data_IF_067131462766
#
_entry.id   IF_067131462766
#
_cell.length_a   1.000
_cell.length_b   1.000
_cell.length_c   1.000
_cell.angle_alpha   90.00
_cell.angle_beta   90.00
_cell.angle_gamma   90.00
#
_symmetry.space_group_name_H-M   'P 1'
#
loop_
_entity.id
_entity.type
_entity.pdbx_description
1 polymer ?
#
# COMPACT_ATOMS: atom_id res chain seq x y z
N UNK A 1 25.10 3.10 34.94
CA UNK A 1 24.74 2.85 33.23
C UNK A 1 23.22 2.31 33.22
N UNK A 2 21.62 3.27 32.96
CA UNK A 2 20.80 2.28 33.02
C UNK A 2 20.19 2.71 31.59
N UNK A 3 19.50 1.35 30.85
CA UNK A 3 19.58 1.07 29.64
C UNK A 3 18.38 1.98 28.97
N UNK A 4 18.72 2.70 27.96
CA UNK A 4 17.58 3.48 27.54
C UNK A 4 17.08 2.60 26.89
N UNK A 5 15.54 2.27 26.73
CA UNK A 5 14.21 1.27 26.05
C UNK A 5 14.72 1.92 24.75
N UNK A 6 15.13 1.05 24.04
CA UNK A 6 15.89 1.29 22.50
C UNK A 6 13.89 0.70 21.84
N UNK A 7 13.56 1.11 21.63
CA UNK A 7 12.17 0.43 21.46
C UNK A 7 12.64 -0.69 20.12
N UNK A 8 11.19 -1.24 19.99
CA UNK A 8 11.53 -2.47 18.56
C UNK A 8 12.08 -1.79 17.44
N UNK A 9 13.06 -2.01 16.70
CA UNK A 9 13.24 -1.27 15.66
C UNK A 9 12.72 -1.82 14.63
N UNK A 10 12.54 -0.50 13.39
CA UNK A 10 11.54 -0.50 12.64
C UNK A 10 11.52 -0.17 11.07
N UNK A 11 11.43 -0.61 10.14
CA UNK A 11 11.52 -0.10 8.82
C UNK A 11 11.36 1.51 8.68
N UNK A 12 10.79 2.55 9.53
CA UNK A 12 11.11 3.64 9.87
C UNK A 12 12.08 4.06 9.99
N UNK A 13 12.75 3.68 11.00
CA UNK A 13 14.62 3.93 11.34
C UNK A 13 15.08 4.26 9.90
N UNK A 14 14.73 3.83 8.99
CA UNK A 14 15.66 3.11 7.94
C UNK A 14 15.12 4.08 6.64
N UNK A 15 13.80 4.14 6.53
CA UNK A 15 13.33 5.06 5.63
C UNK A 15 12.09 5.88 5.39
N UNK A 16 11.73 6.89 5.38
CA UNK A 16 10.62 8.15 5.17
C UNK A 16 9.47 7.70 4.25
N UNK A 17 8.62 7.56 4.56
CA UNK A 17 7.46 7.37 3.87
C UNK A 17 6.37 8.43 3.54
N UNK A 18 5.92 8.95 2.40
CA UNK A 18 4.65 10.27 2.61
C UNK A 18 3.90 9.65 1.36
N UNK A 19 2.62 9.63 2.10
CA UNK A 19 1.31 9.19 0.63
C UNK A 19 1.51 10.49 -0.09
N UNK A 20 1.00 9.90 -1.46
CA UNK A 20 0.71 10.51 -2.81
C UNK A 20 -0.66 10.81 -3.22
N UNK A 21 -0.99 9.22 -3.21
CA UNK A 21 -2.15 8.98 -3.47
C UNK A 21 -3.31 7.99 -2.93
N UNK A 22 -4.24 7.96 -2.64
CA UNK A 22 -5.20 6.79 -2.34
C UNK A 22 -6.58 6.75 -2.80
N UNK A 23 -6.65 5.79 -3.43
CA UNK A 23 -8.03 5.73 -4.30
C UNK A 23 -8.37 4.28 -4.34
N UNK A 24 -10.18 3.96 -3.56
CA UNK A 24 -10.97 2.77 -4.12
C UNK A 24 -11.96 3.08 -4.77
N UNK A 25 -12.32 2.37 -5.54
CA UNK A 25 -13.91 2.35 -6.52
C UNK A 25 -14.09 1.36 -6.86
N UNK A 26 -15.50 1.04 -7.13
CA UNK A 26 -16.15 -0.41 -7.84
C UNK A 26 -16.18 0.18 -9.13
N UNK A 27 -16.23 -0.70 -10.15
CA UNK A 27 -16.58 -0.48 -11.18
C UNK A 27 -18.02 -1.50 -12.04
N UNK A 28 -18.68 -0.35 -12.46
CA UNK A 28 -20.04 -1.13 -12.83
C UNK A 28 -20.33 -0.91 -14.55
N UNK A 29 -19.34 -1.13 -15.01
CA UNK A 29 -19.47 -0.94 -16.90
C UNK A 29 -20.40 -1.52 -17.22
N UNK A 30 -21.46 -1.23 -17.97
CA UNK A 30 -21.98 -2.14 -18.99
C UNK A 30 -21.27 -3.06 -19.98
N UNK A 31 -21.89 -4.45 -19.34
CA UNK A 31 -20.83 -5.62 -20.15
C UNK A 31 -19.39 -5.89 -19.78
N UNK A 32 -19.45 -5.37 -18.51
CA UNK A 32 -17.83 -5.74 -18.30
C UNK A 32 -18.87 -6.40 -16.16
N UNK A 33 -17.81 -7.59 -16.19
CA UNK A 33 -18.00 -7.83 -14.65
C UNK A 33 -17.74 -6.65 -13.80
N UNK A 34 -18.35 -6.78 -12.42
CA UNK A 34 -18.22 -5.74 -11.71
C UNK A 34 -17.22 -6.07 -10.83
N UNK A 35 -16.40 -4.99 -10.41
CA UNK A 35 -15.35 -5.10 -9.80
C UNK A 35 -14.78 -4.13 -8.55
N UNK A 36 -13.79 -4.56 -8.18
CA UNK A 36 -13.30 -3.45 -6.99
C UNK A 36 -11.79 -3.21 -7.62
N UNK A 37 -11.46 -1.81 -7.74
CA UNK A 37 -10.20 -1.35 -7.93
C UNK A 37 -9.35 -0.37 -7.05
N UNK A 38 -8.28 -0.93 -6.54
CA UNK A 38 -7.79 -0.10 -5.84
C UNK A 38 -6.18 0.88 -6.15
N UNK A 39 -5.93 1.90 -5.51
CA UNK A 39 -4.35 2.67 -6.27
C UNK A 39 -3.68 3.05 -4.90
N UNK A 40 -3.01 3.11 -4.44
CA UNK A 40 -1.94 3.56 -3.06
C UNK A 40 -0.93 3.76 -3.86
N UNK A 41 -0.84 5.30 -4.01
CA UNK A 41 0.72 6.03 -4.37
C UNK A 41 1.33 6.65 -3.10
N UNK A 42 2.94 5.80 -3.05
CA UNK A 42 3.89 6.66 -1.78
C UNK A 42 4.98 6.88 -2.33
N UNK A 43 5.78 8.06 -1.77
CA UNK A 43 6.95 8.56 -1.81
C UNK A 43 7.77 8.16 -0.73
N UNK A 44 8.75 7.33 -0.98
CA UNK A 44 9.81 6.53 -0.17
C UNK A 44 11.19 7.22 -0.49
N UNK A 45 11.31 7.36 0.56
CA UNK A 45 12.96 8.22 0.89
C UNK A 45 14.05 7.31 1.49
N UNK A 46 14.91 6.59 1.60
CA UNK A 46 16.24 5.96 1.89
C UNK A 46 17.10 7.21 2.00
N UNK A 47 16.99 7.68 3.44
CA UNK A 47 18.21 8.28 4.05
C UNK A 47 19.26 7.47 4.63
N UNK A 48 18.97 6.26 4.51
CA UNK A 48 20.00 5.50 5.46
C UNK A 48 21.37 5.48 4.37
N UNK A 49 22.42 4.62 5.34
CA UNK A 49 23.57 4.49 4.11
C UNK A 49 23.68 3.19 2.97
N UNK A 50 22.65 2.42 3.54
CA UNK A 50 22.31 0.76 2.86
C UNK A 50 21.04 0.88 1.96
N UNK A 51 21.12 0.07 0.87
CA UNK A 51 20.72 -0.13 -0.33
C UNK A 51 19.55 -1.12 0.24
N UNK A 52 17.87 -0.20 0.09
CA UNK A 52 16.78 -1.01 0.92
C UNK A 52 15.80 -1.63 -0.20
N UNK A 53 15.61 -2.90 0.08
CA UNK A 53 14.85 -3.70 -0.78
C UNK A 53 13.92 -4.15 -0.51
N UNK A 54 12.31 -3.66 -1.17
CA UNK A 54 11.14 -3.99 -0.60
C UNK A 54 10.47 -4.76 -1.47
N UNK A 55 9.55 -6.21 -1.19
CA UNK A 55 9.04 -7.26 -2.09
C UNK A 55 8.06 -7.64 -1.57
N UNK A 56 7.57 -8.34 -2.27
CA UNK A 56 6.16 -9.16 -2.05
C UNK A 56 4.79 -8.27 -1.53
N UNK A 57 4.35 -6.90 -1.98
CA UNK A 57 3.82 -6.38 -1.91
C UNK A 57 2.15 -6.90 -1.46
N UNK A 58 1.52 -6.52 -0.31
CA UNK A 58 0.19 -7.66 -0.74
C UNK A 58 -0.55 -6.23 0.23
N UNK A 59 -1.48 -5.72 -0.73
CA UNK A 59 -2.67 -4.70 -0.25
C UNK A 59 -3.58 -5.02 0.34
N UNK A 60 -4.27 -4.49 1.20
CA UNK A 60 -5.55 -4.88 2.05
C UNK A 60 -6.75 -3.64 2.02
N UNK A 61 -7.58 -3.96 1.39
CA UNK A 61 -8.96 -2.90 1.89
C UNK A 61 -9.20 -3.26 2.71
N UNK A 62 -9.49 -2.28 4.08
CA UNK A 62 -10.31 -2.87 4.99
C UNK A 62 -11.65 -1.50 5.57
N UNK A 63 -12.22 -1.98 6.65
CA UNK A 63 -12.86 -0.86 7.53
C UNK A 63 -11.87 -0.43 8.38
N UNK A 64 -12.76 1.24 8.08
CA UNK A 64 -11.94 2.38 8.22
C UNK A 64 -11.45 2.27 9.98
N UNK A 65 -12.18 1.49 10.78
CA UNK A 65 -12.01 1.94 11.85
C UNK A 65 -10.88 1.06 12.69
N UNK A 66 -11.89 -0.24 12.74
CA UNK A 66 -11.51 -1.94 13.10
C UNK A 66 -10.31 -2.53 12.49
N UNK A 67 -9.98 -1.99 10.94
CA UNK A 67 -9.10 -2.78 10.32
C UNK A 67 -9.45 -4.29 9.70
N UNK A 68 -10.53 -4.66 9.91
CA UNK A 68 -10.82 -5.86 9.45
C UNK A 68 -10.71 -6.00 7.94
N UNK A 69 -10.56 -7.07 7.21
CA UNK A 69 -9.91 -6.95 5.67
C UNK A 69 -11.41 -7.47 5.09
N UNK A 70 -11.49 -6.63 4.24
CA UNK A 70 -12.58 -6.54 3.19
C UNK A 70 -12.23 -7.42 2.10
N UNK A 71 -11.19 -6.75 1.48
CA UNK A 71 -10.65 -7.23 0.81
C UNK A 71 -8.78 -7.75 0.83
N UNK A 72 -8.49 -8.44 0.31
CA UNK A 72 -6.93 -8.54 0.12
C UNK A 72 -6.28 -9.59 -1.09
N UNK A 73 -5.58 -8.64 -1.55
CA UNK A 73 -4.56 -9.24 -2.53
C UNK A 73 -3.33 -9.31 -3.00
N UNK A 74 -2.48 -9.69 -3.70
CA UNK A 74 -1.20 -9.16 -4.37
C UNK A 74 -1.27 -8.36 -5.17
N UNK A 75 -0.46 -7.23 -4.98
CA UNK A 75 -0.42 -5.87 -5.65
C UNK A 75 0.08 -5.99 -6.33
N UNK A 76 -0.10 -5.04 -7.57
CA UNK A 76 0.78 -4.57 -8.73
C UNK A 76 1.59 -3.72 -8.34
N UNK A 77 2.87 -3.81 -7.83
CA UNK A 77 4.09 -3.11 -7.80
C UNK A 77 4.50 -2.05 -9.34
N UNK A 78 4.42 -0.76 -9.37
CA UNK A 78 5.34 0.16 -10.17
C UNK A 78 6.19 1.03 -9.33
N UNK A 79 7.67 1.19 -9.67
CA UNK A 79 8.49 1.86 -9.35
C UNK A 79 8.73 3.13 -10.48
N UNK A 80 8.39 4.45 -10.07
CA UNK A 80 8.47 5.68 -10.89
C UNK A 80 7.51 4.98 -11.69
N UNK A 81 6.72 4.75 -11.90
CA UNK A 81 5.35 4.20 -13.45
C UNK A 81 5.95 2.89 -14.35
N UNK A 82 6.89 2.43 -13.50
CA UNK A 82 7.27 1.27 -14.33
C UNK A 82 7.08 0.15 -13.24
N UNK A 83 6.36 -0.64 -13.71
CA UNK A 83 6.03 -1.98 -13.74
C UNK A 83 7.61 -2.95 -13.17
N UNK A 84 7.46 -3.26 -11.80
CA UNK A 84 8.47 -4.07 -10.95
C UNK A 84 7.97 -5.00 -10.16
N UNK A 85 9.14 -6.12 -9.69
CA UNK A 85 8.64 -6.96 -9.04
C UNK A 85 9.47 -6.78 -7.80
N UNK A 86 9.78 -5.57 -7.45
CA UNK A 86 10.76 -5.19 -6.09
C UNK A 86 11.07 -4.05 -6.07
N UNK A 87 11.08 -2.66 -5.34
CA UNK A 87 11.54 -1.73 -5.23
C UNK A 87 13.10 -1.92 -4.95
N UNK A 88 14.08 -1.34 -5.57
CA UNK A 88 15.31 -1.12 -4.63
C UNK A 88 15.46 0.26 -4.23
N UNK A 89 16.07 1.36 -3.43
CA UNK A 89 16.06 2.42 -3.15
C UNK A 89 17.71 2.50 -2.63
N UNK A 90 18.14 3.61 -3.73
CA UNK A 90 19.62 3.24 -3.18
C UNK A 90 19.64 4.56 -1.96
N UNK A 91 21.21 4.30 -1.54
CA UNK A 91 21.26 5.92 -0.24
C UNK A 91 20.75 7.39 -0.74
N UNK A 92 20.02 7.51 -0.01
CA UNK A 92 19.91 9.64 -0.14
C UNK A 92 18.58 9.10 -1.42
N UNK A 93 18.27 8.19 -2.11
CA UNK A 93 17.50 8.28 -3.42
C UNK A 93 15.60 8.12 -2.75
N UNK A 94 15.22 8.72 -3.32
CA UNK A 94 13.77 9.11 -3.56
C UNK A 94 13.21 8.44 -4.71
N UNK A 95 12.27 7.58 -4.61
CA UNK A 95 11.35 6.57 -5.59
C UNK A 95 9.77 6.93 -5.09
N UNK A 96 8.56 6.43 -6.24
CA UNK A 96 7.51 7.11 -6.48
C UNK A 96 7.36 5.18 -6.17
N UNK A 97 6.83 4.64 -5.20
CA UNK A 97 5.79 3.20 -5.91
C UNK A 97 4.22 3.63 -5.89
N UNK A 98 3.81 2.94 -6.20
CA UNK A 98 2.33 2.39 -6.84
C UNK A 98 1.98 1.35 -6.69
N UNK A 99 0.89 0.71 -5.85
CA UNK A 99 0.12 -0.32 -5.40
C UNK A 99 -0.94 -0.55 -6.34
N UNK A 100 -1.17 -1.30 -7.12
CA UNK A 100 -2.70 -1.54 -7.70
C UNK A 100 -3.03 -2.78 -7.86
N UNK A 101 -4.03 -3.04 -7.24
CA UNK A 101 -5.30 -4.13 -7.57
C UNK A 101 -5.02 -4.57 -8.81
N UNK A 102 -4.82 -5.73 -9.06
CA UNK A 102 -4.60 -6.94 -9.94
C UNK A 102 -5.95 -6.54 -10.83
N UNK A 103 -5.89 -6.88 -12.17
CA UNK A 103 -7.04 -6.57 -12.98
C UNK A 103 -8.27 -7.93 -13.13
N UNK A 104 -7.46 -8.68 -11.99
CA UNK A 104 -8.46 -10.25 -12.58
C UNK A 104 -10.14 -9.80 -11.81
N UNK A 105 -10.38 -8.49 -11.27
CA UNK A 105 -11.68 -8.48 -11.06
C UNK A 105 -11.94 -8.92 -9.65
N UNK A 106 -11.31 -8.14 -8.77
CA UNK A 106 -11.79 -8.27 -7.54
C UNK A 106 -13.42 -7.80 -6.85
N UNK A 107 -13.77 -8.57 -6.01
CA UNK A 107 -15.16 -8.48 -5.73
C UNK A 107 -15.81 -7.20 -5.42
N UNK A 108 -16.62 -6.00 -5.97
CA UNK A 108 -17.23 -5.06 -5.51
C UNK A 108 -17.50 -4.63 -3.78
N UNK A 109 -17.19 -3.85 -3.26
CA UNK A 109 -17.32 -3.57 -1.81
C UNK A 109 -19.12 -2.57 -1.77
N UNK A 110 -19.81 -3.45 -1.07
CA UNK A 110 -20.94 -2.69 -0.48
C UNK A 110 -20.99 -1.60 -0.24
N UNK A 111 -21.28 -0.37 -0.86
CA UNK A 111 -20.68 0.78 -0.59
C UNK A 111 -21.68 1.38 0.62
N UNK A 112 -23.34 0.78 0.55
CA UNK A 112 -24.06 1.17 1.64
C UNK A 112 -23.71 -0.06 2.95
N UNK A 113 -23.28 -0.41 3.55
CA UNK A 113 -22.61 -1.35 4.68
C UNK A 113 -21.36 -0.35 4.58
N UNK A 114 -20.40 -0.19 3.50
CA UNK A 114 -19.31 0.19 3.67
C UNK A 114 -18.53 1.48 2.88
N UNK A 115 -19.26 2.84 2.73
CA UNK A 115 -18.90 3.95 2.26
C UNK A 115 -17.96 4.62 2.40
N UNK A 116 -17.07 3.98 3.44
CA UNK A 116 -15.33 4.72 3.61
C UNK A 116 -14.20 3.52 3.92
N UNK A 117 -13.36 3.28 3.54
CA UNK A 117 -12.45 2.14 3.75
C UNK A 117 -11.30 2.91 4.02
N UNK A 118 -10.11 2.10 4.76
CA UNK A 118 -8.51 2.36 4.51
C UNK A 118 -8.00 1.17 4.06
N UNK A 119 -6.82 1.77 3.39
CA UNK A 119 -6.06 0.82 2.47
C UNK A 119 -4.80 0.74 3.36
N UNK A 120 -4.26 -0.71 3.53
CA UNK A 120 -2.94 -0.52 4.32
C UNK A 120 -1.84 -1.37 3.13
N UNK A 121 -0.71 -1.44 3.00
CA UNK A 121 0.11 -2.51 2.16
C UNK A 121 0.66 -2.68 3.59
N UNK A 122 1.74 -3.96 3.28
CA UNK A 122 2.23 -5.01 3.48
C UNK A 122 3.32 -5.18 2.17
N UNK A 123 4.86 -5.34 2.99
CA UNK A 123 6.19 -5.66 2.18
C UNK A 123 6.93 -6.07 3.16
N UNK A 124 7.62 -7.14 2.68
CA UNK A 124 8.97 -6.96 3.03
C UNK A 124 10.17 -6.40 2.86
N UNK A 125 10.81 -6.44 3.57
CA UNK A 125 12.71 -5.87 3.42
C UNK A 125 13.49 -6.45 3.00
N UNK A 126 14.64 -5.98 2.72
CA UNK A 126 16.03 -7.18 2.83
C UNK A 126 16.71 -6.60 4.43
N UNK A 127 16.11 -6.02 5.34
CA UNK A 127 16.56 -5.93 6.48
C UNK A 127 16.19 -6.39 7.27
N UNK A 128 15.32 -7.18 6.71
CA UNK A 128 14.59 -7.92 7.86
C UNK A 128 13.05 -7.24 8.55
N UNK A 129 12.82 -6.08 8.42
CA UNK A 129 12.01 -5.45 8.92
C UNK A 129 10.96 -4.94 8.07
N UNK A 130 9.29 -5.61 8.25
CA UNK A 130 8.65 -5.27 7.32
C UNK A 130 7.89 -3.88 7.09
N UNK A 131 7.68 -3.39 6.28
CA UNK A 131 7.42 -2.32 5.66
C UNK A 131 5.91 -2.34 6.49
N UNK A 132 4.85 -1.44 6.96
CA UNK A 132 3.27 -1.45 7.45
C UNK A 132 2.97 -0.32 7.14
N UNK A 133 2.08 0.35 6.04
CA UNK A 133 2.05 1.72 5.97
C UNK A 133 0.16 1.10 6.02
N UNK A 134 -0.04 2.60 6.53
CA UNK A 134 -2.22 2.81 6.71
C UNK A 134 -2.48 4.27 5.62
N UNK A 135 -3.35 4.03 4.79
CA UNK A 135 -3.65 5.46 4.67
C UNK A 135 -4.31 6.06 5.13
N UNK A 136 -4.89 7.36 5.16
CA UNK A 136 -6.40 8.35 5.62
C UNK A 136 -6.77 7.23 5.51
N UNK A 137 -8.59 7.65 5.79
CA UNK A 137 -9.81 7.41 5.32
C UNK A 137 -10.37 7.66 3.94
N UNK A 138 -10.91 7.17 3.02
CA UNK A 138 -11.01 7.72 2.01
C UNK A 138 -12.37 6.92 1.86
N UNK A 139 -13.14 7.42 0.54
CA UNK A 139 -14.48 7.19 0.27
C UNK A 139 -14.54 5.96 -1.21
N UNK A 140 -14.85 5.14 -1.04
CA UNK A 140 -15.05 3.94 -1.93
C UNK A 140 -16.01 5.42 -3.10
N UNK A 141 -15.56 5.29 -4.77
CA UNK A 141 -16.43 5.84 -5.50
C UNK A 141 -16.64 4.57 -6.62
N UNK A 142 -17.90 5.05 -7.11
CA UNK A 142 -18.86 3.91 -8.37
C UNK A 142 -18.51 4.80 -9.50
N UNK A 143 -18.04 3.97 -10.34
CA UNK A 143 -17.74 4.52 -11.95
C UNK A 143 -19.13 3.58 -12.87
N UNK A 144 -20.25 4.66 -12.74
CA UNK A 144 -20.96 3.63 -13.55
C UNK A 144 -20.57 3.93 -15.29
#
# INVERSE_FOLDING_TARGET
MVSACAGTPSLYDYITVAPAETQVWNNFMPGSKPNCSALMRLHITNPSETEIVLRDPELVIAEPDEMHPLRKFPAILTVNDQRSREARIAPGETVVLAFRSPSFGLEPIDTEKYPRVRLAIRLNSSVGLPLHFRSPIVDIFDTH
#
